data_IF_601070767702
#
_entry.id   IF_601070767702
#
_cell.length_a   1.000
_cell.length_b   1.000
_cell.length_c   1.000
_cell.angle_alpha   90.00
_cell.angle_beta   90.00
_cell.angle_gamma   90.00
#
_symmetry.space_group_name_H-M   'P 1'
#
loop_
_entity.id
_entity.type
_entity.pdbx_description
1 polymer ?
#
# COMPACT_ATOMS: atom_id res chain seq x y z
N UNK A 1 16.45 7.11 -48.60
CA UNK A 1 17.40 6.05 -47.49
C UNK A 1 17.51 7.14 -46.30
N UNK A 2 17.54 8.35 -46.53
CA UNK A 2 18.36 8.99 -44.90
C UNK A 2 16.69 9.05 -44.25
N UNK A 3 15.72 9.57 -44.74
CA UNK A 3 14.02 9.30 -44.10
C UNK A 3 14.03 7.77 -43.40
N UNK A 4 14.13 6.69 -44.06
CA UNK A 4 14.10 5.56 -43.31
C UNK A 4 14.66 5.45 -42.38
N UNK A 5 16.05 5.62 -42.25
CA UNK A 5 17.00 6.02 -41.09
C UNK A 5 16.68 6.79 -40.20
N UNK A 6 16.06 7.62 -39.72
CA UNK A 6 15.81 8.76 -39.08
C UNK A 6 14.46 8.24 -38.42
N UNK A 7 13.25 7.52 -39.02
CA UNK A 7 12.11 7.16 -38.46
C UNK A 7 12.43 5.89 -38.10
N UNK A 8 13.18 4.45 -38.29
CA UNK A 8 13.62 3.53 -37.65
C UNK A 8 14.47 3.98 -36.24
N UNK A 9 15.35 4.90 -36.23
CA UNK A 9 15.75 5.31 -35.10
C UNK A 9 15.41 5.97 -33.56
N UNK A 10 14.03 6.81 -34.50
CA UNK A 10 13.28 7.22 -33.92
C UNK A 10 12.11 6.48 -32.81
N UNK A 11 12.20 5.50 -33.75
CA UNK A 11 10.98 4.78 -33.09
C UNK A 11 11.38 3.49 -32.09
N UNK A 12 12.99 3.41 -32.23
CA UNK A 12 13.52 2.15 -31.28
C UNK A 12 13.99 3.38 -30.03
N UNK A 13 14.26 4.36 -30.37
CA UNK A 13 14.15 5.50 -28.81
C UNK A 13 13.26 5.76 -28.40
N UNK A 14 11.77 5.49 -28.70
CA UNK A 14 10.62 5.40 -28.19
C UNK A 14 10.61 4.26 -27.70
N UNK A 15 10.70 3.82 -27.91
CA UNK A 15 10.42 1.90 -27.61
C UNK A 15 11.54 1.63 -26.15
N UNK A 16 12.51 2.01 -26.89
CA UNK A 16 13.55 2.23 -24.97
C UNK A 16 13.47 2.98 -23.91
N UNK A 17 12.80 4.04 -24.35
CA UNK A 17 12.40 5.05 -23.11
C UNK A 17 11.15 4.40 -22.56
N UNK A 18 10.30 3.67 -23.48
CA UNK A 18 8.95 2.92 -22.88
C UNK A 18 9.69 1.85 -22.25
N UNK A 19 10.89 1.22 -22.20
CA UNK A 19 10.98 0.47 -21.09
C UNK A 19 12.33 0.47 -20.19
N UNK A 20 12.14 2.26 -20.02
CA UNK A 20 13.08 3.08 -19.32
C UNK A 20 12.22 3.39 -18.10
N UNK A 21 11.07 3.61 -18.39
CA UNK A 21 10.20 4.47 -17.77
C UNK A 21 9.42 3.11 -17.07
N UNK A 22 10.52 2.27 -16.23
CA UNK A 22 10.34 1.24 -15.50
C UNK A 22 8.49 0.14 -15.28
N UNK A 23 8.41 -0.41 -16.07
CA UNK A 23 6.77 -0.79 -15.99
C UNK A 23 6.23 -0.93 -14.22
N UNK A 24 6.05 -0.08 -13.98
CA UNK A 24 4.95 0.21 -12.82
C UNK A 24 4.10 -0.83 -12.97
N UNK A 25 4.18 -2.10 -11.88
CA UNK A 25 3.65 -2.72 -12.26
C UNK A 25 2.18 -2.53 -11.21
N UNK A 26 1.03 -1.54 -12.13
CA UNK A 26 -0.29 -1.39 -11.53
C UNK A 26 -0.51 -2.94 -11.47
N UNK A 27 -0.85 -3.21 -10.10
CA UNK A 27 -1.53 -4.60 -9.55
C UNK A 27 -2.72 -4.77 -10.42
N UNK A 28 -2.86 -6.04 -11.22
CA UNK A 28 -4.42 -5.98 -11.93
C UNK A 28 -5.12 -6.18 -11.09
N UNK A 29 -6.65 -5.85 -11.51
CA UNK A 29 -8.00 -6.10 -10.77
C UNK A 29 -7.61 -7.40 -10.24
N UNK A 30 -7.19 -8.52 -11.07
CA UNK A 30 -6.78 -10.24 -10.68
C UNK A 30 -6.21 -10.00 -9.46
N UNK A 31 -5.13 -9.63 -9.23
CA UNK A 31 -4.33 -9.66 -8.11
C UNK A 31 -4.46 -8.80 -6.91
N UNK A 32 -5.01 -7.79 -7.12
CA UNK A 32 -5.91 -7.16 -6.24
C UNK A 32 -7.37 -8.02 -5.48
N UNK A 33 -8.26 -8.03 -6.28
CA UNK A 33 -9.08 -9.25 -5.23
C UNK A 33 -8.42 -10.72 -5.00
N UNK A 34 -7.41 -11.48 -5.51
CA UNK A 34 -6.99 -12.49 -4.94
C UNK A 34 -6.27 -11.89 -3.28
N UNK A 35 -5.15 -11.00 -3.43
CA UNK A 35 -5.14 -10.64 -2.70
C UNK A 35 -6.11 -9.96 -1.05
N UNK A 36 -7.35 -9.25 -1.17
CA UNK A 36 -8.53 -9.00 -0.71
C UNK A 36 -9.18 -10.50 -0.44
N UNK A 37 -9.43 -11.07 -1.17
CA UNK A 37 -9.87 -12.24 -0.81
C UNK A 37 -9.79 -13.13 0.26
N UNK A 38 -8.23 -13.48 0.32
CA UNK A 38 -7.44 -14.10 1.20
C UNK A 38 -7.76 -13.08 2.35
N UNK A 39 -7.23 -11.89 2.23
CA UNK A 39 -6.82 -11.35 3.82
C UNK A 39 -8.73 -10.89 4.42
N UNK A 40 -9.52 -10.61 3.56
CA UNK A 40 -11.23 -10.40 4.32
C UNK A 40 -11.62 -12.15 4.78
N UNK A 41 -10.96 -13.14 4.15
CA UNK A 41 -11.30 -14.40 4.68
C UNK A 41 -11.05 -14.95 6.11
N UNK A 42 -9.57 -14.32 6.46
CA UNK A 42 -8.71 -14.22 7.55
C UNK A 42 -9.67 -13.64 8.69
N UNK A 43 -9.77 -12.14 8.19
CA UNK A 43 -10.25 -11.03 9.07
C UNK A 43 -11.99 -11.45 9.38
N UNK A 44 -12.75 -12.24 8.12
CA UNK A 44 -13.80 -12.55 8.73
C UNK A 44 -14.20 -14.08 9.82
N UNK A 45 -13.04 -14.39 10.09
CA UNK A 45 -12.99 -15.84 11.16
C UNK A 45 -12.38 -15.08 12.18
N UNK A 46 -11.30 -14.77 12.30
CA UNK A 46 -10.73 -14.16 13.37
C UNK A 46 -9.43 -15.06 13.46
N UNK A 47 -7.98 -15.36 13.92
CA UNK A 47 -7.52 -16.20 14.19
C UNK A 47 -6.05 -15.46 15.13
N UNK A 48 -5.49 -16.19 15.50
CA UNK A 48 -4.24 -16.71 16.76
C UNK A 48 -2.71 -15.95 15.90
N UNK A 49 -2.81 -14.50 16.29
CA UNK A 49 -1.54 -13.74 15.93
C UNK A 49 -0.23 -14.59 17.42
N UNK A 50 0.26 -15.78 17.04
CA UNK A 50 1.07 -16.01 17.99
C UNK A 50 -0.04 -16.62 19.01
N UNK A 51 0.16 -15.88 20.31
CA UNK A 51 -0.42 -17.10 21.57
C UNK A 51 -1.46 -15.90 21.81
N UNK A 52 -2.20 -14.98 20.77
CA UNK A 52 -2.52 -13.65 21.16
C UNK A 52 -4.32 -14.08 20.14
N UNK A 53 -5.52 -14.42 20.31
CA UNK A 53 -6.67 -14.53 19.75
C UNK A 53 -7.08 -13.29 18.87
N UNK A 54 -7.21 -13.03 18.48
CA UNK A 54 -7.63 -11.70 17.14
C UNK A 54 -9.22 -11.62 16.92
N UNK A 55 -9.81 -11.51 17.11
CA UNK A 55 -11.42 -12.02 16.99
C UNK A 55 -11.72 -10.94 15.76
N UNK A 56 -12.81 -11.10 14.83
CA UNK A 56 -13.14 -11.00 13.73
C UNK A 56 -13.08 -9.18 13.04
N UNK A 57 -12.55 -8.55 12.34
CA UNK A 57 -12.75 -7.95 12.26
C UNK A 57 -13.05 -7.55 10.64
N UNK A 58 -13.74 -6.11 10.57
CA UNK A 58 -14.46 -5.61 8.99
C UNK A 58 -13.33 -6.23 7.84
N UNK A 59 -13.96 -5.96 7.14
CA UNK A 59 -13.03 -6.30 5.56
C UNK A 59 -12.19 -4.84 5.27
N UNK A 60 -11.34 -4.93 4.87
CA UNK A 60 -10.46 -4.11 4.11
C UNK A 60 -11.23 -3.72 2.73
N UNK A 61 -10.98 -2.66 1.65
CA UNK A 61 -10.87 -2.09 0.66
C UNK A 61 -9.88 -1.85 -0.11
N UNK A 62 -9.69 -1.99 -1.23
CA UNK A 62 -8.54 -1.53 -2.01
C UNK A 62 -8.51 0.11 -1.99
N UNK A 63 -6.72 0.60 -1.81
CA UNK A 63 -7.06 1.99 -2.15
C UNK A 63 -5.59 2.22 -2.48
N UNK A 64 -5.79 2.82 -3.77
CA UNK A 64 -4.81 3.66 -4.85
C UNK A 64 -3.51 4.20 -4.63
N UNK A 65 -3.81 5.17 -3.60
CA UNK A 65 -2.36 5.99 -2.60
C UNK A 65 -1.89 4.71 -2.12
N UNK A 66 -2.64 3.92 -1.10
CA UNK A 66 -1.80 2.80 -0.14
C UNK A 66 -0.81 2.11 -1.55
N UNK A 67 -1.48 1.98 -2.24
CA UNK A 67 -0.62 1.04 -3.46
C UNK A 67 0.55 1.60 -3.90
N UNK A 68 -0.37 2.77 -4.53
CA UNK A 68 1.30 3.51 -4.90
C UNK A 68 2.49 3.58 -4.04
N UNK A 69 2.64 4.05 -2.69
CA UNK A 69 3.03 3.66 -1.50
C UNK A 69 4.01 2.37 -1.57
N UNK A 70 2.93 1.77 -1.72
CA UNK A 70 3.99 -0.02 -1.25
C UNK A 70 4.51 -0.60 -2.95
N UNK A 71 4.07 -0.01 -3.78
CA UNK A 71 4.87 -0.52 -5.08
C UNK A 71 5.69 0.14 -4.90
N UNK A 72 6.11 1.60 -4.85
CA UNK A 72 7.40 2.38 -4.69
C UNK A 72 8.72 2.00 -3.64
N UNK A 73 8.59 1.38 -3.02
CA UNK A 73 9.03 0.90 -2.03
C UNK A 73 9.15 -0.90 -1.99
N UNK A 74 8.39 -1.72 -2.44
CA UNK A 74 8.90 -2.71 -3.07
C UNK A 74 9.71 -2.53 -4.25
N UNK A 75 9.79 -1.65 -5.42
CA UNK A 75 10.59 -1.13 -5.96
C UNK A 75 12.11 -1.02 -5.28
N UNK A 76 11.74 0.39 -4.89
CA UNK A 76 13.11 0.86 -3.54
C UNK A 76 14.05 -0.10 -3.47
N UNK A 77 13.36 -1.41 -2.53
CA UNK A 77 14.00 -2.18 -2.34
C UNK A 77 14.47 -3.27 -3.10
N UNK A 78 14.07 -3.64 -4.25
CA UNK A 78 14.77 -4.32 -5.10
C UNK A 78 15.01 -3.77 -5.78
N UNK A 79 15.21 -2.54 -6.09
CA UNK A 79 16.50 -1.94 -7.18
C UNK A 79 17.76 -1.65 -6.31
N UNK A 80 18.08 -1.20 -5.17
CA UNK A 80 18.75 -1.15 -4.11
C UNK A 80 19.63 -1.65 -3.06
N UNK A 81 18.68 -2.89 -3.07
CA UNK A 81 18.99 -4.80 -3.07
C UNK A 81 19.31 -4.46 -1.07
N UNK A 82 18.30 -3.73 -0.57
CA UNK A 82 18.16 -3.78 1.32
C UNK A 82 16.28 -3.94 1.66
N UNK A 83 16.65 -4.28 2.52
CA UNK A 83 15.14 -4.50 3.38
C UNK A 83 14.97 -4.24 4.50
N UNK A 84 14.02 -3.35 4.37
CA UNK A 84 13.51 -2.27 5.73
C UNK A 84 12.47 -1.45 5.56
N UNK A 85 11.71 -1.36 7.05
CA UNK A 85 10.72 -0.33 6.88
C UNK A 85 10.83 1.05 6.62
N UNK A 86 12.06 1.17 6.41
CA UNK A 86 12.78 2.54 6.47
C UNK A 86 13.48 2.96 5.40
N UNK A 87 13.51 3.58 4.23
CA UNK A 87 14.26 3.86 2.98
C UNK A 87 15.44 4.24 3.29
N UNK A 88 16.36 4.07 2.34
CA UNK A 88 17.60 4.61 2.36
C UNK A 88 17.82 6.29 2.58
N UNK A 89 17.31 6.38 2.08
CA UNK A 89 17.07 7.81 2.02
C UNK A 89 16.59 8.40 3.46
N UNK A 90 16.15 7.50 4.43
CA UNK A 90 15.58 7.93 5.94
C UNK A 90 14.52 8.52 5.68
N UNK A 91 13.01 8.19 4.56
CA UNK A 91 11.36 8.07 4.70
C UNK A 91 11.16 7.00 5.56
N UNK A 92 10.34 7.30 6.32
CA UNK A 92 9.96 6.41 6.92
C UNK A 92 8.72 5.91 6.04
N UNK A 93 7.55 4.82 6.93
CA UNK A 93 6.33 4.49 6.19
C UNK A 93 5.44 5.53 6.23
N UNK A 94 5.35 6.56 6.78
CA UNK A 94 4.25 7.63 7.23
C UNK A 94 4.62 8.67 6.11
N UNK A 95 5.99 8.70 5.45
CA UNK A 95 6.37 9.98 4.81
C UNK A 95 6.12 9.47 3.70
N UNK A 96 6.58 7.63 3.18
CA UNK A 96 5.79 7.43 1.90
C UNK A 96 4.48 7.13 1.59
N UNK A 97 3.28 6.95 2.40
CA UNK A 97 2.04 6.75 2.44
C UNK A 97 1.63 8.22 2.42
N UNK A 98 2.17 9.30 2.85
CA UNK A 98 1.82 10.72 3.00
C UNK A 98 1.96 11.19 1.34
N UNK A 99 3.20 11.06 1.31
CA UNK A 99 3.71 11.50 0.00
C UNK A 99 3.27 10.95 -1.43
N UNK A 100 2.18 9.57 -1.18
CA UNK A 100 1.28 9.13 -2.19
C UNK A 100 0.03 9.41 -2.11
N UNK A 101 0.15 10.44 -1.19
CA UNK A 101 -1.63 11.31 -1.01
C UNK A 101 -2.28 10.94 -0.38
N UNK A 102 -2.01 9.90 0.56
CA UNK A 102 -3.19 8.74 1.69
C UNK A 102 -2.67 9.57 2.64
N UNK A 103 -3.79 10.55 3.42
CA UNK A 103 -3.52 12.01 4.39
C UNK A 103 -4.85 12.01 5.35
N UNK A 104 -4.81 13.04 6.23
CA UNK A 104 -6.19 12.74 6.77
C UNK A 104 -6.80 13.79 7.13
N UNK A 105 -6.34 14.65 5.64
CA UNK A 105 -6.73 15.89 5.50
C UNK A 105 -8.63 15.47 5.37
N UNK A 106 -9.25 16.82 5.94
CA UNK A 106 -10.70 16.50 5.75
C UNK A 106 -11.34 14.97 6.93
N UNK A 107 -10.82 14.36 7.52
CA UNK A 107 -11.00 13.42 8.50
C UNK A 107 -9.97 13.75 10.20
N UNK A 108 -10.65 13.61 11.51
CA UNK A 108 -10.58 13.33 12.66
C UNK A 108 -9.04 12.92 12.78
N UNK A 109 -8.87 11.88 12.42
CA UNK A 109 -7.38 11.11 12.55
C UNK A 109 -7.47 9.52 11.89
N UNK A 110 -6.17 9.26 11.09
CA UNK A 110 -5.80 8.39 10.80
C UNK A 110 -5.07 7.47 11.31
N UNK A 111 -4.55 5.92 11.18
CA UNK A 111 -3.74 4.93 11.53
C UNK A 111 -3.38 4.22 10.59
N UNK A 112 -2.13 4.30 10.24
CA UNK A 112 -0.96 3.60 9.06
C UNK A 112 -0.23 2.17 9.59
N UNK A 113 -0.11 1.45 8.82
CA UNK A 113 0.64 0.58 9.44
C UNK A 113 1.37 -0.40 7.93
N UNK A 114 2.21 -0.86 7.72
CA UNK A 114 3.15 -1.80 7.04
C UNK A 114 3.19 -3.32 7.41
N UNK A 115 3.39 -4.00 6.57
CA UNK A 115 3.96 -5.77 6.52
C UNK A 115 4.73 -5.09 5.21
N UNK A 116 6.16 -5.96 5.24
CA UNK A 116 6.93 -6.35 4.61
C UNK A 116 7.74 -8.15 4.22
N UNK A 117 7.54 -8.10 3.22
CA UNK A 117 8.63 -10.04 3.14
C UNK A 117 9.35 -9.41 1.90
N UNK A 118 10.49 -10.60 2.35
CA UNK A 118 11.60 -10.76 1.13
C UNK A 118 11.53 -12.35 1.22
N UNK A 119 11.30 -13.09 -0.35
CA UNK A 119 11.62 -14.21 -0.89
C UNK A 119 10.48 -14.80 -1.45
N UNK A 120 9.24 -14.93 -0.48
CA UNK A 120 8.10 -15.10 -1.47
C UNK A 120 7.52 -14.44 -2.88
N UNK A 121 7.56 -15.99 -3.62
CA UNK A 121 7.05 -15.90 -5.17
C UNK A 121 5.55 -15.55 -5.29
N UNK A 122 4.73 -16.41 -4.44
CA UNK A 122 3.59 -16.02 -4.80
C UNK A 122 2.27 -15.46 -3.63
N UNK A 123 0.94 -14.80 -4.39
CA UNK A 123 0.58 -14.50 -3.06
C UNK A 123 -0.01 -15.74 -1.77
N UNK A 124 0.14 -16.77 -1.82
CA UNK A 124 -0.21 -17.48 -1.17
C UNK A 124 1.09 -18.00 -0.34
N UNK A 125 2.24 -17.77 -0.56
CA UNK A 125 3.28 -18.07 0.02
C UNK A 125 3.26 -16.71 1.28
N UNK A 126 3.42 -15.12 0.37
CA UNK A 126 3.15 -14.19 1.01
C UNK A 126 2.61 -13.72 2.66
N UNK A 127 1.59 -14.26 2.07
CA UNK A 127 0.09 -14.47 3.47
C UNK A 127 0.19 -15.44 4.05
N UNK A 128 0.71 -16.98 3.93
CA UNK A 128 0.81 -17.79 5.00
C UNK A 128 2.11 -16.72 5.77
N UNK A 129 3.11 -16.02 5.17
CA UNK A 129 4.25 -16.49 6.03
C UNK A 129 3.82 -14.86 7.14
N UNK A 130 3.17 -14.05 6.78
CA UNK A 130 2.43 -12.48 7.50
C UNK A 130 1.69 -13.35 8.42
N UNK A 131 0.57 -14.55 8.21
CA UNK A 131 -0.48 -15.06 9.05
C UNK A 131 0.28 -16.03 9.94
N UNK A 132 1.30 -16.24 9.83
CA UNK A 132 2.62 -16.99 10.66
C UNK A 132 2.98 -15.96 11.35
N UNK A 133 3.29 -15.34 11.10
CA UNK A 133 4.43 -13.94 12.11
C UNK A 133 3.46 -13.34 12.63
N UNK A 134 3.41 -13.33 14.61
CA UNK A 134 2.59 -13.11 15.24
C UNK A 134 2.94 -10.99 14.68
N UNK A 135 3.20 -10.39 14.82
CA UNK A 135 3.52 -8.65 14.17
C UNK A 135 2.26 -8.77 12.96
N UNK A 136 2.97 -8.88 12.16
CA UNK A 136 2.21 -9.22 10.55
C UNK A 136 0.86 -9.60 10.66
N UNK A 137 0.80 -10.50 11.41
CA UNK A 137 -0.73 -11.19 11.45
C UNK A 137 -1.85 -10.28 12.40
N UNK A 138 -0.77 -9.26 13.70
CA UNK A 138 -1.68 -8.23 14.61
C UNK A 138 -1.79 -7.10 13.04
N UNK A 139 -1.28 -6.89 12.81
CA UNK A 139 -1.26 -5.71 11.07
C UNK A 139 -2.28 -6.02 10.79
N UNK A 140 -2.48 -7.33 10.36
CA UNK A 140 -3.51 -8.12 9.15
C UNK A 140 -4.88 -8.30 9.59
N UNK A 141 -5.05 -8.12 11.12
CA UNK A 141 -6.16 -8.17 11.89
C UNK A 141 -6.53 -7.07 12.79
N UNK A 142 -5.59 -5.94 12.74
CA UNK A 142 -6.04 -4.62 13.84
C UNK A 142 -7.26 -4.19 12.88
N UNK A 143 -8.76 -4.04 13.84
CA UNK A 143 -9.62 -3.60 13.28
C UNK A 143 -9.88 -2.00 12.82
N UNK A 144 -8.58 -1.32 13.50
CA UNK A 144 -8.52 0.18 12.77
C UNK A 144 -8.55 0.39 11.31
N UNK A 145 -7.78 -0.47 10.87
CA UNK A 145 -7.22 -0.39 9.21
C UNK A 145 -8.98 -0.57 8.62
N UNK A 146 -9.04 -0.17 7.66
CA UNK A 146 -9.76 0.14 6.64
C UNK A 146 -9.69 -0.20 5.03
N UNK A 147 -8.43 -0.04 5.10
CA UNK A 147 -7.92 0.03 3.48
C UNK A 147 -6.58 -0.37 3.05
N UNK A 148 -6.01 -0.62 2.44
CA UNK A 148 -4.77 -1.58 1.76
C UNK A 148 -4.59 -1.36 0.61
N UNK A 149 -3.38 -1.24 0.45
CA UNK A 149 -2.41 -0.97 -1.13
C UNK A 149 -1.41 -2.63 -0.87
N UNK A 150 -1.20 -2.94 -2.21
CA UNK A 150 0.29 -3.82 -1.99
C UNK A 150 0.52 -3.66 -3.42
N UNK A 151 1.93 -3.77 -2.83
CA UNK A 151 3.33 -3.76 -3.96
C UNK A 151 4.28 -4.99 -4.00
N UNK A 152 4.71 -5.69 -4.89
CA UNK A 152 5.38 -6.53 -5.33
C UNK A 152 6.31 -6.09 -6.53
N UNK A 153 7.86 -6.51 -6.23
CA UNK A 153 9.03 -5.86 -7.01
C UNK A 153 9.88 -6.99 -6.73
N UNK A 154 10.36 -8.00 -7.77
CA UNK A 154 11.30 -8.97 -8.10
C UNK A 154 11.43 -9.52 -6.03
N UNK A 155 10.78 -10.55 -5.69
CA UNK A 155 10.56 -11.06 -4.47
C UNK A 155 10.59 -9.93 -3.42
N UNK A 156 10.16 -8.90 -3.10
CA UNK A 156 10.37 -7.84 -2.52
C UNK A 156 8.65 -7.44 -2.20
N UNK A 157 7.80 -7.84 -1.11
CA UNK A 157 6.52 -7.65 -0.73
C UNK A 157 6.63 -6.04 0.55
N UNK A 158 5.15 -5.24 -0.16
CA UNK A 158 4.75 -4.23 0.63
C UNK A 158 3.48 -4.41 0.65
N UNK A 159 2.86 -4.58 2.13
CA UNK A 159 1.44 -3.87 2.13
C UNK A 159 1.12 -3.13 3.20
N UNK A 160 0.68 -1.92 2.79
CA UNK A 160 0.29 -0.72 3.53
C UNK A 160 -1.32 -0.57 3.87
N UNK A 161 -1.40 -0.53 5.19
CA UNK A 161 -2.42 -0.27 5.33
C UNK A 161 -3.04 1.36 5.65
N UNK A 162 -4.41 1.72 5.98
CA UNK A 162 -4.60 2.66 6.58
C UNK A 162 -5.98 2.56 7.24
N UNK A 163 -6.39 3.53 8.13
CA UNK A 163 -7.84 3.79 8.71
C UNK A 163 -8.35 4.85 8.92
N UNK A 164 -8.79 5.64 8.22
CA UNK A 164 -9.12 7.25 8.51
C UNK A 164 -10.73 7.19 9.04
N UNK A 165 -10.77 8.15 10.09
CA UNK A 165 -11.26 8.46 11.27
C UNK A 165 -12.65 9.82 10.68
N UNK A 166 -13.85 9.63 10.04
CA UNK A 166 -14.39 10.92 10.06
C UNK A 166 -14.62 11.23 11.11
N UNK A 167 -14.95 13.00 10.89
CA UNK A 167 -15.94 13.76 12.11
C UNK A 167 -17.31 13.19 11.99
N UNK A 168 -18.03 13.85 13.14
CA UNK A 168 -19.49 13.81 13.00
C UNK A 168 -19.83 14.05 12.35
N UNK A 169 -21.01 13.74 12.12
CA UNK A 169 -22.23 14.49 11.23
C UNK A 169 -22.12 15.81 11.33
N UNK A 170 -22.59 16.20 12.63
CA UNK A 170 -22.12 17.60 13.12
C UNK A 170 -21.54 18.47 12.85
N UNK A 171 -20.05 18.12 13.26
CA UNK A 171 -18.77 18.51 12.75
C UNK A 171 -18.49 19.17 11.23
N UNK A 172 -19.46 17.83 10.50
CA UNK A 172 -19.19 17.82 8.98
C UNK A 172 -20.32 19.20 8.47
N UNK A 173 -21.03 19.57 9.07
CA UNK A 173 -21.82 20.39 9.05
C UNK A 173 -21.22 21.55 8.78
N UNK A 174 -20.80 21.93 9.97
CA UNK A 174 -19.95 23.25 10.63
C UNK A 174 -18.77 23.48 9.97
N UNK A 175 -18.14 22.26 9.55
CA UNK A 175 -17.56 22.25 8.34
C UNK A 175 -17.58 22.99 6.87
N UNK A 176 -18.35 22.48 6.18
CA UNK A 176 -19.49 22.93 5.51
C UNK A 176 -19.76 24.14 5.32
N UNK A 177 -20.15 24.64 6.24
CA UNK A 177 -21.22 25.73 6.53
C UNK A 177 -19.63 27.02 6.91
N UNK A 178 -18.61 26.77 6.96
CA UNK A 178 -17.66 27.62 7.77
C UNK A 178 -17.68 27.80 8.71
N UNK A 179 -18.28 27.38 9.42
CA UNK A 179 -18.80 27.87 11.06
C UNK A 179 -17.00 27.09 11.92
N UNK A 180 -16.38 25.96 11.33
CA UNK A 180 -15.78 25.16 12.24
C UNK A 180 -13.92 25.04 11.11
N UNK A 181 -13.27 25.74 11.28
CA UNK A 181 -11.50 25.54 10.99
C UNK A 181 -11.08 24.07 11.56
N UNK A 182 -10.53 23.56 10.85
CA UNK A 182 -9.85 22.51 11.26
C UNK A 182 -8.24 23.25 11.18
N UNK A 183 -7.63 23.53 12.19
CA UNK A 183 -6.17 23.91 12.21
C UNK A 183 -5.45 22.44 12.49
N UNK A 184 -4.43 22.36 11.35
CA UNK A 184 -3.84 21.64 11.13
C UNK A 184 -2.40 21.91 12.43
N UNK A 185 -2.09 21.05 13.22
CA UNK A 185 -0.49 21.42 14.16
C UNK A 185 0.31 20.60 13.54
N UNK A 186 1.32 21.23 12.52
CA UNK A 186 2.28 20.85 12.00
C UNK A 186 3.32 20.39 13.31
#
# INVERSE_FOLDING_TARGET
>A
MKKLVTAVLTFIIVLTLANIYGRQIISTPQFRASFLDKINQARARGCYCGGTYMAPAPPLVWNEQLEVSAVRHAGDMAANNYFSHTSRDGRTMQDRIRMAGYTYDGFKSYEVGENIAEGPQTIAEVMDGWLKSPGHCKNLMNPGFKEIGIGYNNGYWVQDFGGRVAFSAEVQRLIKSGQYHIIEKH
#
